data_IF_466356231633
#
_entry.id   IF_466356231633
#
_cell.length_a   1.000
_cell.length_b   1.000
_cell.length_c   1.000
_cell.angle_alpha   90.00
_cell.angle_beta   90.00
_cell.angle_gamma   90.00
#
_symmetry.space_group_name_H-M   'P 1'
#
loop_
_entity.id
_entity.type
_entity.pdbx_description
1 polymer ?
#
# COMPACT_ATOMS: atom_id res chain seq x y z
N UNK A 1 -11.92 11.84 13.97
CA UNK A 1 -12.63 11.40 12.69
C UNK A 1 -11.92 10.57 11.88
N UNK A 2 -12.65 10.05 11.10
CA UNK A 2 -12.23 8.55 10.93
C UNK A 2 -12.27 8.98 9.12
N UNK A 3 -10.70 8.97 8.58
CA UNK A 3 -9.89 9.21 7.57
C UNK A 3 -10.88 8.52 6.07
N UNK A 4 -11.35 9.19 5.10
CA UNK A 4 -11.95 8.32 3.86
C UNK A 4 -10.94 7.00 3.44
N UNK A 5 -9.96 7.02 3.43
CA UNK A 5 -9.20 5.90 3.58
C UNK A 5 -8.83 5.21 5.00
N UNK A 6 -8.38 3.82 4.88
CA UNK A 6 -8.05 3.14 6.30
C UNK A 6 -7.13 2.16 5.96
N UNK A 7 -6.37 1.68 6.91
CA UNK A 7 -4.99 0.47 6.81
C UNK A 7 -5.26 -0.33 7.92
N UNK A 8 -5.38 -1.23 8.04
CA UNK A 8 -5.69 -2.41 9.08
C UNK A 8 -4.77 -3.39 9.40
N UNK A 9 -3.92 -3.38 10.25
CA UNK A 9 -3.18 -4.26 10.79
C UNK A 9 -4.13 -5.97 11.09
N UNK A 10 -4.18 -6.72 10.40
CA UNK A 10 -4.51 -8.34 11.56
C UNK A 10 -2.59 -9.09 11.29
N UNK A 11 -2.96 -10.14 12.28
CA UNK A 11 -2.10 -11.23 11.96
C UNK A 11 -2.74 -12.57 11.31
N UNK A 12 -2.28 -13.15 10.64
CA UNK A 12 -2.56 -14.81 10.14
C UNK A 12 -0.86 -15.68 10.74
N UNK A 13 -1.17 -16.66 10.64
CA UNK A 13 -0.06 -17.34 10.77
C UNK A 13 0.89 -16.91 11.63
N UNK A 14 0.82 -15.90 12.82
CA UNK A 14 2.32 -15.28 13.19
C UNK A 14 2.35 -14.07 12.24
N UNK A 15 2.17 -13.71 10.89
CA UNK A 15 2.77 -12.91 10.42
C UNK A 15 1.95 -11.70 9.76
N UNK A 16 2.13 -10.43 10.08
CA UNK A 16 1.13 -9.23 9.88
C UNK A 16 0.64 -8.97 8.16
N UNK A 17 -0.31 -9.00 8.35
CA UNK A 17 -1.41 -8.11 7.04
C UNK A 17 -1.72 -6.97 7.30
N UNK A 18 -1.63 -6.62 6.26
CA UNK A 18 -2.17 -5.14 6.13
C UNK A 18 -3.57 -5.13 5.04
N UNK A 19 -4.83 -4.02 5.83
CA UNK A 19 -5.87 -4.65 5.00
C UNK A 19 -5.82 -2.96 4.36
N UNK A 20 -6.30 -2.95 3.01
CA UNK A 20 -6.68 -1.42 2.69
C UNK A 20 -8.08 -1.36 2.20
N UNK A 21 -8.91 -0.54 2.80
CA UNK A 21 -10.05 -0.02 3.08
C UNK A 21 -10.85 1.81 2.57
N UNK A 22 -11.15 1.42 1.72
CA UNK A 22 -11.67 3.01 1.36
C UNK A 22 -13.35 3.23 1.98
N UNK A 23 -13.70 4.33 3.14
CA UNK A 23 -14.93 4.45 3.18
C UNK A 23 -15.87 5.13 2.56
N UNK A 24 -17.14 4.33 2.09
CA UNK A 24 -18.01 5.73 1.74
C UNK A 24 -18.88 6.73 2.80
N UNK A 25 -19.86 7.73 2.19
CA UNK A 25 -20.20 8.44 2.76
C UNK A 25 -21.35 8.02 3.89
N UNK A 26 -21.87 6.53 3.52
CA UNK A 26 -22.62 5.93 4.40
C UNK A 26 -22.14 5.13 5.47
N UNK A 27 -20.99 5.08 5.66
CA UNK A 27 -19.96 4.21 6.80
C UNK A 27 -19.70 3.50 6.40
N UNK A 28 -20.10 2.61 5.36
CA UNK A 28 -19.77 1.34 4.18
C UNK A 28 -18.31 1.10 4.15
N UNK A 29 -17.80 0.08 4.51
CA UNK A 29 -15.84 -0.28 4.26
C UNK A 29 -15.66 -1.06 3.08
N UNK A 30 -15.26 -0.81 1.75
CA UNK A 30 -15.22 -1.72 0.64
C UNK A 30 -13.09 -1.57 0.82
N UNK A 31 -13.05 -2.92 1.08
CA UNK A 31 -11.61 -3.99 1.21
C UNK A 31 -11.16 -4.03 -0.48
N UNK A 32 -10.25 -2.70 -0.45
CA UNK A 32 -10.10 -2.56 -1.68
C UNK A 32 -8.32 -3.47 -2.23
N UNK A 33 -7.69 -3.65 -1.06
CA UNK A 33 -6.11 -4.44 -1.52
C UNK A 33 -6.13 -5.10 0.45
N UNK A 34 -5.11 -5.83 -0.05
CA UNK A 34 -4.20 -6.53 0.90
C UNK A 34 -2.69 -6.63 0.99
N UNK A 35 -2.14 -6.81 1.66
CA UNK A 35 -0.68 -6.99 1.68
C UNK A 35 0.33 -7.75 3.18
N UNK A 36 0.91 -7.96 2.71
CA UNK A 36 1.82 -9.10 3.93
C UNK A 36 3.06 -8.65 4.17
N UNK A 37 2.66 -7.37 4.87
CA UNK A 37 3.44 -6.34 5.84
C UNK A 37 2.69 -5.72 6.68
N UNK A 38 3.38 -5.07 8.11
CA UNK A 38 2.95 -4.34 9.37
C UNK A 38 2.59 -2.99 9.17
N UNK A 39 2.23 -2.50 9.82
CA UNK A 39 1.84 -0.79 9.64
C UNK A 39 3.24 -0.51 10.03
N UNK A 40 3.84 -0.77 11.07
CA UNK A 40 5.15 -0.18 11.11
C UNK A 40 6.17 -0.41 10.33
N UNK A 41 6.18 -1.35 9.17
CA UNK A 41 7.37 -1.26 8.13
C UNK A 41 6.74 -0.05 7.20
N UNK A 42 5.61 -0.03 6.88
CA UNK A 42 4.96 0.56 6.14
C UNK A 42 5.47 2.58 6.70
N UNK A 43 5.09 2.62 7.45
CA UNK A 43 4.85 4.14 8.57
C UNK A 43 6.99 4.23 8.63
N UNK A 44 7.35 3.28 8.47
CA UNK A 44 9.00 3.21 8.83
C UNK A 44 9.92 3.96 7.51
N UNK A 45 9.27 2.78 6.82
CA UNK A 45 9.88 3.04 5.25
C UNK A 45 9.27 4.63 4.37
N UNK A 46 7.79 4.87 4.66
CA UNK A 46 7.48 5.66 3.45
C UNK A 46 7.11 6.48 4.45
N UNK A 47 5.73 6.20 5.49
CA UNK A 47 4.77 7.07 5.45
C UNK A 47 6.05 8.40 6.73
N UNK A 48 6.78 7.79 7.33
CA UNK A 48 8.06 9.10 7.86
C UNK A 48 8.41 10.16 7.00
N UNK A 49 8.15 9.81 5.91
CA UNK A 49 9.04 10.76 4.47
C UNK A 49 8.03 11.33 4.03
N UNK A 50 7.32 11.43 4.60
CA UNK A 50 5.96 12.78 3.98
C UNK A 50 5.63 13.17 4.45
N UNK A 51 5.41 14.55 4.08
CA UNK A 51 4.55 15.79 5.05
C UNK A 51 2.99 15.63 4.97
N UNK A 52 2.30 14.98 4.05
CA UNK A 52 0.91 14.54 4.25
C UNK A 52 0.09 13.80 5.30
N UNK A 53 -0.02 14.64 5.93
CA UNK A 53 -0.80 14.02 7.24
C UNK A 53 -1.97 12.87 7.29
N UNK A 54 -1.81 11.98 7.76
CA UNK A 54 -2.33 10.94 8.92
C UNK A 54 -2.45 10.78 10.37
N UNK A 55 -3.67 9.93 10.61
CA UNK A 55 -3.72 9.60 11.68
C UNK A 55 -3.55 8.33 12.00
N UNK A 56 -2.18 8.05 12.81
CA UNK A 56 -1.71 6.41 13.16
C UNK A 56 -1.98 5.73 14.61
N UNK A 57 -2.48 4.70 15.02
CA UNK A 57 -2.09 4.06 16.13
C UNK A 57 -1.35 2.54 15.59
N UNK A 58 -1.21 2.03 16.53
CA UNK A 58 -0.45 0.59 16.57
C UNK A 58 -1.44 0.01 15.52
N UNK A 59 -2.13 -0.41 15.15
CA UNK A 59 -2.56 -1.43 14.37
C UNK A 59 -3.71 -0.60 13.37
N UNK A 60 -3.69 0.91 12.85
CA UNK A 60 -4.58 1.30 12.05
C UNK A 60 -3.70 2.60 11.69
N UNK A 61 -3.93 2.98 10.53
CA UNK A 61 -3.76 4.30 10.15
C UNK A 61 -5.24 5.13 9.15
N UNK A 62 -5.22 5.89 9.30
CA UNK A 62 -6.58 6.72 8.53
C UNK A 62 -5.95 8.02 8.28
N UNK A 63 -6.34 8.31 6.94
CA UNK A 63 -6.28 9.63 6.00
C UNK A 63 -7.43 9.68 5.52
N UNK A 64 -7.45 10.98 4.96
CA UNK A 64 -8.31 11.90 3.44
C UNK A 64 -7.48 12.10 2.51
N UNK A 65 -6.06 11.64 2.15
CA UNK A 65 -5.34 11.88 1.51
C UNK A 65 -5.10 10.60 0.45
N UNK A 66 -5.91 10.80 -0.33
CA UNK A 66 -6.09 9.57 -1.37
C UNK A 66 -4.42 9.33 -1.70
N UNK A 67 -3.72 10.07 -2.59
CA UNK A 67 -2.69 10.28 -2.68
C UNK A 67 -1.79 9.17 -1.65
N UNK A 68 -2.01 9.40 -0.38
CA UNK A 68 -1.12 8.74 0.32
C UNK A 68 -1.53 7.07 0.20
N UNK A 69 -2.76 7.24 0.71
CA UNK A 69 -4.02 6.05 0.46
C UNK A 69 -3.07 5.02 -1.09
N UNK A 70 -3.19 5.67 -2.31
CA UNK A 70 -2.27 4.85 -2.90
C UNK A 70 -1.08 4.57 -3.28
N UNK A 71 -0.40 5.38 -2.26
CA UNK A 71 1.17 4.82 -2.58
C UNK A 71 1.66 4.04 -1.53
N UNK A 72 0.58 3.71 -0.23
CA UNK A 72 0.41 2.66 0.40
C UNK A 72 0.33 1.40 -0.31
N UNK A 73 -0.65 1.22 -0.90
CA UNK A 73 -1.03 0.36 -1.58
C UNK A 73 -0.06 -0.05 -2.95
N UNK A 74 0.43 0.71 -3.63
CA UNK A 74 1.63 0.41 -4.34
C UNK A 74 3.00 -0.14 -3.57
N UNK A 75 3.32 0.61 -2.38
CA UNK A 75 4.06 -0.30 -1.16
C UNK A 75 4.06 -1.48 -1.69
N UNK A 76 2.79 -1.70 -0.59
CA UNK A 76 2.55 -2.77 0.23
C UNK A 76 2.77 -4.34 -1.35
N UNK A 77 1.67 -3.89 -2.78
CA UNK A 77 1.78 -4.36 -4.01
C UNK A 77 3.34 -4.66 -4.57
N UNK A 78 3.93 -3.55 -4.63
CA UNK A 78 5.63 -4.11 -4.61
C UNK A 78 6.43 -4.40 -3.79
N UNK A 79 5.79 -4.89 -2.48
CA UNK A 79 6.96 -5.40 -1.10
C UNK A 79 6.74 -6.72 -1.30
N UNK A 80 5.34 -7.38 -1.93
CA UNK A 80 5.12 -8.54 -1.19
C UNK A 80 5.75 -9.64 -2.63
N UNK A 81 6.34 -8.51 -4.10
CA UNK A 81 7.20 -9.35 -4.98
C UNK A 81 8.75 -9.62 -4.81
N UNK A 82 8.82 -8.81 -3.29
CA UNK A 82 9.98 -8.88 -3.01
C UNK A 82 10.55 -9.76 -1.73
N UNK A 83 11.46 -11.57 -2.50
CA UNK A 83 11.19 -12.23 -1.33
C UNK A 83 11.77 -12.01 0.12
N UNK A 84 12.99 -11.09 -0.09
CA UNK A 84 14.50 -10.94 0.93
C UNK A 84 14.46 -8.84 1.31
N UNK A 85 13.68 -9.10 2.17
CA UNK A 85 13.45 -7.26 2.42
C UNK A 85 14.60 -6.82 2.62
N UNK A 86 15.33 -6.18 2.06
CA UNK A 86 16.62 -5.46 1.94
C UNK A 86 16.53 -3.40 2.15
N UNK A 87 16.44 -3.57 3.60
CA UNK A 87 16.19 -1.96 3.78
C UNK A 87 16.46 -0.98 2.81
N UNK A 88 17.54 -1.00 1.91
CA UNK A 88 17.98 0.07 1.13
C UNK A 88 16.93 -0.05 -0.27
N UNK A 89 16.67 -1.15 -0.64
CA UNK A 89 15.56 -1.58 -1.85
C UNK A 89 14.38 -1.16 -1.47
N UNK A 90 13.94 -1.48 0.21
CA UNK A 90 12.10 -0.71 0.39
C UNK A 90 12.50 0.67 0.66
N UNK A 91 13.37 1.66 0.74
CA UNK A 91 14.06 2.69 0.93
C UNK A 91 13.89 3.38 -0.92
N UNK A 92 14.56 2.55 -1.64
CA UNK A 92 14.40 3.11 -2.65
C UNK A 92 12.57 2.73 -3.28
N UNK A 93 12.39 2.08 -3.24
CA UNK A 93 10.82 1.45 -3.33
C UNK A 93 10.03 3.18 -2.55
N UNK A 94 10.15 3.47 -1.86
CA UNK A 94 9.71 4.74 -1.03
C UNK A 94 10.19 6.02 -1.57
N UNK A 95 11.05 6.46 -1.94
CA UNK A 95 11.72 7.72 -2.66
C UNK A 95 10.95 7.79 -4.48
N UNK A 96 10.77 6.52 -5.10
CA UNK A 96 10.12 6.55 -6.48
C UNK A 96 8.80 6.87 -6.38
N UNK A 97 8.17 6.07 -5.22
CA UNK A 97 6.50 6.62 -4.61
C UNK A 97 6.47 7.84 -4.70
N UNK A 98 7.47 8.27 -3.86
CA UNK A 98 7.13 9.61 -3.37
C UNK A 98 8.07 10.92 -4.16
N UNK A 99 8.15 10.68 -5.68
CA UNK A 99 8.17 11.29 -6.68
C UNK A 99 7.61 11.03 -7.43
N UNK A 100 6.53 9.94 -7.94
CA UNK A 100 5.61 9.93 -8.84
C UNK A 100 4.63 10.94 -9.03
N UNK A 101 4.38 11.20 -10.24
CA UNK A 101 3.29 12.33 -10.45
C UNK A 101 1.74 11.69 -10.10
N UNK A 102 1.08 12.18 -10.09
CA UNK A 102 -0.37 11.53 -10.08
C UNK A 102 -0.62 10.99 -11.12
N UNK A 103 -0.15 11.00 -12.26
CA UNK A 103 -1.02 10.08 -13.39
C UNK A 103 -0.32 8.90 -13.54
N UNK A 104 1.23 8.60 -12.88
CA UNK A 104 2.00 7.34 -12.60
C UNK A 104 1.05 6.69 -11.61
N UNK A 105 1.34 7.59 -10.47
CA UNK A 105 0.47 6.92 -9.39
C UNK A 105 -0.85 6.60 -9.79
N UNK A 106 -1.67 7.05 -9.86
CA UNK A 106 -3.22 6.58 -10.67
C UNK A 106 -3.11 5.16 -11.39
N UNK A 107 -2.44 5.34 -12.33
CA UNK A 107 -2.16 3.89 -13.40
C UNK A 107 -1.55 2.79 -12.41
N UNK A 108 -0.46 2.83 -11.39
CA UNK A 108 0.15 1.82 -10.60
C UNK A 108 -0.92 1.46 -9.59
N UNK A 109 -1.65 2.49 -9.03
CA UNK A 109 -2.73 2.08 -7.88
C UNK A 109 -3.42 1.19 -9.21
N UNK A 110 -4.12 1.16 -10.35
CA UNK A 110 -5.45 0.76 -10.76
C UNK A 110 -5.16 -0.38 -11.41
N UNK A 111 -3.37 -0.87 -11.66
CA UNK A 111 -3.22 -1.86 -12.14
C UNK A 111 -3.03 -2.80 -10.68
N UNK A 112 -2.74 -2.02 -10.11
CA UNK A 112 -2.67 -3.20 -8.42
C UNK A 112 -3.79 -3.73 -8.23
N UNK A 113 -5.11 -2.52 -8.24
CA UNK A 113 -6.54 -3.38 -7.71
C UNK A 113 -7.19 -3.93 -8.58
N UNK A 114 -7.34 -3.50 -9.55
CA UNK A 114 -7.69 -4.36 -10.79
C UNK A 114 -7.05 -5.68 -10.47
N UNK A 115 -5.99 -6.22 -11.02
CA UNK A 115 -5.39 -7.61 -10.38
C UNK A 115 -5.83 -8.16 -9.24
N UNK A 116 -6.21 -7.38 -8.45
CA UNK A 116 -6.36 -7.71 -7.01
C UNK A 116 -7.95 -8.58 -7.19
N UNK A 117 -8.81 -7.75 -7.76
CA UNK A 117 -10.31 -7.46 -7.44
C UNK A 117 -10.52 -8.78 -8.21
N UNK A 118 -10.18 -9.30 -9.94
CA UNK A 118 -10.35 -10.17 -11.11
C UNK A 118 -10.22 -11.78 -10.48
N UNK A 119 -9.61 -11.82 -9.53
CA UNK A 119 -9.47 -13.39 -8.98
C UNK A 119 -9.51 -13.55 -7.29
N UNK A 120 -10.91 -13.85 -6.63
CA UNK A 120 -11.14 -14.82 -5.83
C UNK A 120 -10.54 -14.56 -4.90
N UNK A 121 -9.68 -13.19 -3.94
CA UNK A 121 -8.43 -13.38 -3.04
C UNK A 121 -7.33 -13.79 -3.72
N UNK A 122 -7.01 -14.62 -4.51
CA UNK A 122 -5.64 -14.74 -4.67
C UNK A 122 -4.76 -13.53 -5.63
N UNK A 123 -3.87 -13.24 -4.75
CA UNK A 123 -3.10 -11.71 -5.51
C UNK A 123 -2.17 -11.95 -6.10
N UNK A 124 -2.61 -12.25 -7.51
CA UNK A 124 -1.50 -12.44 -8.66
C UNK A 124 -0.86 -10.89 -9.01
N UNK A 125 -1.07 -10.04 -7.74
CA UNK A 125 -0.13 -8.68 -8.45
C UNK A 125 1.31 -8.62 -8.48
N UNK A 126 1.56 -9.80 -8.11
CA UNK A 126 3.25 -10.19 -8.69
C UNK A 126 4.05 -10.09 -9.60
N UNK A 127 3.20 -9.85 -10.88
CA UNK A 127 3.00 -9.62 -12.67
C UNK A 127 3.28 -8.01 -12.04
N UNK A 128 2.68 -7.23 -11.78
CA UNK A 128 2.25 -6.03 -11.55
C UNK A 128 3.88 -5.31 -10.87
N UNK A 129 4.24 -5.93 -9.79
CA UNK A 129 4.89 -5.39 -8.93
C UNK A 129 6.33 -5.78 -9.41
N UNK A 130 6.59 -6.49 -10.23
CA UNK A 130 7.93 -6.89 -10.62
C UNK A 130 8.07 -5.78 -12.13
N UNK A 131 7.20 -5.75 -12.83
CA UNK A 131 7.01 -4.65 -14.07
C UNK A 131 7.28 -3.07 -13.18
N UNK A 132 6.66 -2.92 -11.95
CA UNK A 132 7.13 -1.96 -11.77
C UNK A 132 8.21 -1.53 -11.20
N UNK A 133 9.40 -2.86 -10.50
CA UNK A 133 10.48 -3.15 -9.96
C UNK A 133 11.74 -2.71 -11.46
N UNK A 134 11.42 -3.42 -12.73
CA UNK A 134 11.98 -3.12 -13.84
C UNK A 134 11.76 -1.87 -14.30
N UNK A 135 10.87 -1.13 -14.36
CA UNK A 135 10.80 0.11 -14.66
C UNK A 135 11.95 1.26 -13.83
N UNK A 136 11.42 0.82 -12.49
CA UNK A 136 12.48 1.92 -11.76
C UNK A 136 13.77 1.16 -11.34
N UNK A 137 14.09 0.78 -11.96
CA UNK A 137 15.36 0.03 -11.63
C UNK A 137 15.56 -0.81 -10.23
N UNK A 138 14.75 -1.38 -9.61
CA UNK A 138 14.90 -1.62 -7.88
C UNK A 138 14.79 -3.29 -7.63
#
# INVERSE_FOLDING_TARGET
MLGLYVIRESSSEGKPRSHYYRLTQNKESFKVFRASLSISELDEVLLSRTDIKFNKTRKTISTDSERLFKMAIIYGGVRQTIRVANRSRLVSIAKVLLSLEEFSLQFWYTEFVSRYSTRNNIVDTYKVGRSFRDLYEL
#
